data_IF_118176410895
#
_entry.id   IF_118176410895
#
_cell.length_a   1.000
_cell.length_b   1.000
_cell.length_c   1.000
_cell.angle_alpha   90.00
_cell.angle_beta   90.00
_cell.angle_gamma   90.00
#
_symmetry.space_group_name_H-M   'P 1'
#
loop_
_entity.id
_entity.type
_entity.pdbx_description
1 polymer ?
#
# COMPACT_ATOMS: atom_id res chain seq x y z
N UNK A 1 11.15 47.83 -61.02
CA UNK A 1 10.66 47.77 -59.86
C UNK A 1 9.39 47.36 -59.46
N UNK A 2 8.94 46.02 -59.64
CA UNK A 2 7.31 45.26 -59.42
C UNK A 2 7.17 45.04 -57.84
N UNK A 3 6.44 45.75 -57.21
CA UNK A 3 6.42 45.06 -55.82
C UNK A 3 5.36 44.11 -55.42
N UNK A 4 5.58 43.30 -54.89
CA UNK A 4 4.42 42.19 -54.61
C UNK A 4 3.40 42.49 -53.84
N UNK A 5 1.89 42.93 -53.85
CA UNK A 5 1.34 42.73 -52.84
C UNK A 5 1.33 41.06 -51.88
N UNK A 6 1.33 41.70 -50.78
CA UNK A 6 0.89 41.33 -49.28
C UNK A 6 -0.33 41.05 -49.22
N UNK A 7 -0.34 39.53 -49.42
CA UNK A 7 -2.27 38.74 -49.05
C UNK A 7 -2.16 38.94 -47.21
N UNK A 8 -2.98 39.37 -46.98
CA UNK A 8 -3.35 39.82 -45.21
C UNK A 8 -3.76 37.95 -45.37
N UNK A 9 -3.23 37.21 -44.10
CA UNK A 9 -3.47 35.99 -43.59
C UNK A 9 -4.67 35.86 -42.63
N UNK A 10 -5.58 34.99 -42.68
CA UNK A 10 -6.34 34.73 -42.04
C UNK A 10 -6.10 34.29 -40.91
N UNK A 11 -6.59 34.94 -39.49
CA UNK A 11 -6.42 34.28 -38.52
C UNK A 11 -6.33 33.23 -37.93
N UNK A 12 -7.26 31.95 -38.77
CA UNK A 12 -7.68 31.11 -38.88
C UNK A 12 -6.18 29.75 -39.36
N UNK A 13 -5.43 30.29 -40.50
CA UNK A 13 -4.38 30.17 -40.97
C UNK A 13 -3.37 30.03 -39.97
N UNK A 14 -3.31 31.49 -39.44
CA UNK A 14 -2.14 31.73 -38.38
C UNK A 14 -2.12 30.55 -37.47
N UNK A 15 -3.33 30.51 -36.84
CA UNK A 15 -4.00 29.40 -35.90
C UNK A 15 -3.16 27.71 -36.26
N UNK A 16 -3.27 27.73 -37.37
CA UNK A 16 -3.10 26.00 -38.14
C UNK A 16 -1.53 26.26 -38.22
N UNK A 17 -0.28 27.30 -38.43
CA UNK A 17 0.73 27.32 -38.73
C UNK A 17 1.28 26.78 -36.94
N UNK A 18 1.01 27.19 -36.28
CA UNK A 18 1.05 27.70 -34.70
C UNK A 18 1.24 26.35 -34.05
N UNK A 19 -0.20 25.33 -34.10
CA UNK A 19 -0.12 24.40 -33.74
C UNK A 19 0.33 22.84 -34.90
N UNK A 20 0.95 23.30 -35.89
CA UNK A 20 1.98 22.44 -36.43
C UNK A 20 3.49 23.10 -36.26
N UNK A 21 3.90 24.05 -35.55
CA UNK A 21 5.15 24.41 -34.99
C UNK A 21 4.78 23.40 -33.54
N UNK A 22 3.90 23.70 -32.88
CA UNK A 22 4.15 22.73 -31.26
C UNK A 22 4.45 21.68 -31.37
N UNK A 23 3.71 20.97 -32.77
CA UNK A 23 3.85 19.43 -32.67
C UNK A 23 5.11 18.86 -33.25
N UNK A 24 6.06 19.89 -33.74
CA UNK A 24 7.14 19.42 -34.14
C UNK A 24 8.58 19.72 -33.41
N UNK A 25 8.25 20.20 -32.16
CA UNK A 25 8.72 20.42 -30.98
C UNK A 25 8.61 19.28 -30.38
N UNK A 26 7.80 18.83 -29.95
CA UNK A 26 8.00 17.84 -28.89
C UNK A 26 8.25 15.88 -29.67
N UNK A 27 8.02 15.63 -30.91
CA UNK A 27 9.15 14.49 -31.58
C UNK A 27 10.51 14.68 -31.86
N UNK A 28 11.00 15.65 -31.46
CA UNK A 28 12.62 16.15 -31.56
C UNK A 28 13.25 16.01 -30.11
N UNK A 29 12.53 16.12 -28.96
CA UNK A 29 13.06 16.34 -27.90
C UNK A 29 13.01 15.34 -27.04
N UNK A 30 12.19 13.52 -27.55
CA UNK A 30 12.43 12.68 -27.19
C UNK A 30 12.92 11.49 -27.72
N UNK A 31 13.86 11.64 -28.30
CA UNK A 31 15.12 11.01 -29.21
C UNK A 31 15.96 11.46 -28.30
N UNK A 32 16.67 12.69 -28.03
CA UNK A 32 17.61 13.15 -27.16
C UNK A 32 17.61 12.64 -25.79
N UNK A 33 17.11 12.50 -25.00
CA UNK A 33 17.12 11.94 -23.84
C UNK A 33 17.61 10.40 -23.21
N UNK A 34 17.59 9.63 -24.83
CA UNK A 34 17.91 8.30 -24.63
C UNK A 34 19.16 7.70 -24.99
N UNK A 35 19.80 8.83 -24.66
CA UNK A 35 21.42 8.77 -24.68
C UNK A 35 22.01 8.56 -23.50
N UNK A 36 22.02 8.41 -21.92
CA UNK A 36 22.93 7.28 -21.82
C UNK A 36 24.19 7.85 -21.35
N UNK A 37 24.66 8.31 -20.32
CA UNK A 37 25.52 8.22 -19.61
C UNK A 37 25.45 8.38 -17.95
N UNK A 38 24.67 7.18 -17.22
CA UNK A 38 24.76 7.16 -16.02
C UNK A 38 25.35 5.89 -15.81
N UNK A 39 26.20 5.23 -16.72
CA UNK A 39 26.91 3.87 -16.30
C UNK A 39 28.38 4.29 -15.06
N UNK A 40 27.85 4.87 -13.83
CA UNK A 40 28.89 4.46 -12.43
C UNK A 40 27.49 5.26 -11.09
N UNK A 41 26.85 4.69 -11.13
CA UNK A 41 26.21 5.07 -10.17
C UNK A 41 25.50 3.33 -9.43
N UNK A 42 26.18 2.38 -9.76
CA UNK A 42 26.14 1.32 -8.52
C UNK A 42 26.73 1.62 -7.41
N UNK A 43 25.72 2.19 -6.82
CA UNK A 43 25.79 1.89 -5.04
C UNK A 43 24.25 1.04 -4.95
N UNK A 44 24.67 -0.14 -5.38
CA UNK A 44 24.62 -1.47 -4.69
C UNK A 44 24.45 -1.25 -3.21
N UNK A 45 23.36 -0.27 -2.37
CA UNK A 45 22.96 -0.33 -1.47
C UNK A 45 22.29 -1.50 -0.57
N UNK A 46 23.73 -2.39 -0.78
CA UNK A 46 23.85 -3.76 0.01
C UNK A 46 23.11 -3.40 1.41
N UNK A 47 21.83 -3.09 1.29
CA UNK A 47 21.22 -2.59 2.50
C UNK A 47 21.40 -4.24 3.50
N UNK A 48 21.79 -3.90 4.74
CA UNK A 48 22.80 -4.55 5.44
C UNK A 48 21.31 -5.75 6.53
N UNK A 49 20.71 -6.26 5.94
CA UNK A 49 19.56 -7.21 6.67
C UNK A 49 20.53 -6.97 8.10
N UNK A 50 19.97 -6.44 9.01
CA UNK A 50 19.21 -6.47 9.98
C UNK A 50 17.98 -6.51 9.15
N UNK A 51 17.27 -7.84 9.41
CA UNK A 51 16.06 -8.04 8.86
C UNK A 51 15.33 -6.74 10.21
N UNK A 52 15.00 -5.91 9.36
CA UNK A 52 13.85 -5.19 10.17
C UNK A 52 13.06 -5.97 10.12
N UNK A 53 12.37 -5.83 11.44
CA UNK A 53 10.80 -6.46 11.48
C UNK A 53 10.18 -5.52 10.95
N UNK A 54 8.81 -6.23 10.42
CA UNK A 54 8.06 -5.70 9.76
C UNK A 54 7.31 -5.21 10.54
N UNK A 55 7.26 -5.18 12.23
CA UNK A 55 6.61 -4.67 12.93
C UNK A 55 7.25 -2.73 13.18
N UNK A 56 8.88 -3.02 13.09
CA UNK A 56 9.09 -1.75 12.85
C UNK A 56 8.92 -1.17 11.65
N UNK A 57 8.69 -1.46 11.03
CA UNK A 57 8.59 -0.69 9.49
C UNK A 57 7.67 -0.36 9.47
N UNK A 58 6.21 -0.98 9.99
CA UNK A 58 5.00 -0.44 9.58
C UNK A 58 4.82 1.83 9.94
N UNK A 59 5.30 1.36 11.52
CA UNK A 59 5.12 3.05 12.35
C UNK A 59 6.13 4.24 11.79
N UNK A 60 7.33 3.57 10.55
CA UNK A 60 8.23 4.35 9.65
C UNK A 60 6.76 4.73 8.18
N UNK A 61 5.67 3.93 8.06
CA UNK A 61 5.24 3.96 7.18
C UNK A 61 3.56 5.04 7.71
N UNK A 62 3.62 5.09 8.80
CA UNK A 62 2.68 6.01 9.59
C UNK A 62 1.10 4.92 9.84
N UNK A 63 1.44 3.55 9.79
CA UNK A 63 0.75 2.50 10.45
C UNK A 63 1.03 1.86 11.55
N UNK A 64 0.42 1.07 12.04
CA UNK A 64 0.08 0.60 13.44
C UNK A 64 0.87 -0.41 13.58
N UNK A 65 2.18 -0.71 14.27
CA UNK A 65 2.88 -2.41 14.13
C UNK A 65 1.51 -3.24 14.58
N UNK A 66 0.35 -3.26 14.63
CA UNK A 66 -0.73 -4.22 15.76
C UNK A 66 -1.33 -5.03 14.04
N UNK A 67 -1.06 -4.18 13.25
CA UNK A 67 -1.59 -4.51 11.66
C UNK A 67 -1.32 -6.70 11.24
N UNK A 68 -0.57 -6.80 11.71
CA UNK A 68 0.38 -8.04 11.24
C UNK A 68 0.56 -8.84 12.57
N UNK A 69 0.44 -10.35 12.61
CA UNK A 69 0.17 -11.10 13.52
C UNK A 69 2.20 -11.19 14.04
N UNK A 70 2.28 -11.70 15.06
CA UNK A 70 3.76 -12.26 15.42
C UNK A 70 4.67 -13.06 14.74
N UNK A 71 3.54 -13.93 14.23
CA UNK A 71 4.36 -15.10 13.30
C UNK A 71 5.12 -15.16 11.73
N UNK A 72 5.55 -14.19 11.71
CA UNK A 72 6.18 -13.72 10.40
C UNK A 72 7.31 -14.44 10.41
N UNK A 73 7.31 -15.38 9.23
CA UNK A 73 8.89 -16.00 9.01
C UNK A 73 9.88 -14.84 8.67
N UNK A 74 9.59 -14.44 7.29
CA UNK A 74 10.21 -13.35 6.60
C UNK A 74 9.02 -12.37 5.37
N UNK A 75 9.87 -11.21 4.91
CA UNK A 75 9.22 -10.25 4.75
C UNK A 75 9.90 -9.98 3.16
N UNK A 76 9.63 -9.46 2.46
CA UNK A 76 10.00 -8.44 1.51
C UNK A 76 9.95 -7.03 0.68
N UNK A 77 10.25 -6.18 1.01
CA UNK A 77 9.40 -5.10 0.33
C UNK A 77 10.71 -4.02 -0.59
N UNK A 78 10.04 -4.31 -2.34
CA UNK A 78 10.40 -3.39 -3.25
C UNK A 78 10.83 -2.15 -2.91
N UNK A 79 11.85 -1.52 -4.28
CA UNK A 79 11.28 0.26 -3.74
C UNK A 79 10.11 0.53 -4.53
N UNK A 80 9.32 -0.26 -5.50
CA UNK A 80 8.14 0.48 -5.54
C UNK A 80 6.67 0.37 -4.75
N UNK A 81 7.13 -0.32 -3.59
CA UNK A 81 6.36 -0.84 -2.26
C UNK A 81 5.83 -2.25 -2.31
N UNK A 82 6.15 -3.01 -3.51
CA UNK A 82 5.27 -4.15 -3.53
C UNK A 82 5.98 -4.63 -2.29
N UNK A 83 5.26 -5.89 -1.40
CA UNK A 83 5.47 -6.29 -0.31
C UNK A 83 4.78 -8.17 -0.52
N UNK A 84 5.67 -8.75 -0.07
CA UNK A 84 5.46 -10.04 0.48
C UNK A 84 5.54 -10.44 1.77
N UNK A 85 5.06 -11.24 2.87
CA UNK A 85 4.99 -11.56 3.97
C UNK A 85 4.17 -12.82 4.00
N UNK A 86 5.73 -13.63 4.59
CA UNK A 86 5.50 -15.58 5.09
C UNK A 86 5.05 -15.40 6.78
N UNK A 87 3.98 -16.13 6.67
CA UNK A 87 3.65 -16.61 8.25
C UNK A 87 4.44 -18.15 8.01
N UNK A 88 4.91 -18.39 9.80
CA UNK A 88 4.81 -19.80 9.88
C UNK A 88 3.53 -20.52 9.59
N UNK A 89 2.45 -20.44 10.25
CA UNK A 89 1.25 -20.70 9.48
C UNK A 89 -0.06 -19.26 9.44
N UNK A 90 -1.10 -20.08 8.70
CA UNK A 90 -2.35 -19.56 8.67
C UNK A 90 -2.89 -19.09 10.14
N UNK A 91 -2.80 -17.67 10.50
CA UNK A 91 -2.99 -17.21 11.59
C UNK A 91 -4.69 -16.84 11.82
N UNK A 92 -5.53 -17.21 13.28
CA UNK A 92 -6.99 -16.39 13.28
C UNK A 92 -5.62 -14.73 14.95
N UNK A 93 -6.79 -14.07 14.62
CA UNK A 93 -5.99 -12.86 15.39
C UNK A 93 -7.98 -12.20 15.58
N UNK A 94 -8.08 -12.50 17.14
CA UNK A 94 -9.33 -11.74 17.53
C UNK A 94 -9.40 -10.32 17.88
N UNK A 95 -9.82 -9.16 17.35
CA UNK A 95 -10.17 -8.46 17.47
C UNK A 95 -11.28 -7.96 17.74
N UNK A 96 -12.11 -6.81 17.40
CA UNK A 96 -13.67 -6.49 17.44
C UNK A 96 -14.49 -7.72 16.76
N UNK A 97 -13.24 -8.14 15.33
CA UNK A 97 -13.57 -8.92 14.43
C UNK A 97 -12.58 -9.94 14.55
N UNK A 98 -13.17 -11.04 14.04
CA UNK A 98 -12.64 -12.37 13.81
C UNK A 98 -11.67 -12.28 12.54
N UNK A 99 -10.04 -11.84 12.71
CA UNK A 99 -9.45 -12.24 11.52
C UNK A 99 -8.46 -12.77 10.82
N UNK A 100 -8.84 -13.53 9.59
CA UNK A 100 -7.79 -14.61 9.16
C UNK A 100 -6.78 -13.85 8.43
N UNK A 101 -5.59 -14.61 8.44
CA UNK A 101 -4.61 -14.45 7.30
C UNK A 101 -4.03 -15.82 7.05
N UNK A 102 -3.85 -15.41 5.62
CA UNK A 102 -3.15 -16.45 5.34
C UNK A 102 -1.81 -16.40 5.33
N UNK A 103 -1.07 -18.01 4.69
CA UNK A 103 0.44 -18.07 5.30
C UNK A 103 1.04 -17.10 4.35
N UNK A 104 0.59 -16.62 3.17
CA UNK A 104 1.55 -15.57 2.23
C UNK A 104 0.33 -14.56 2.14
N UNK A 105 0.99 -12.99 2.42
CA UNK A 105 0.12 -11.88 2.36
C UNK A 105 1.37 -11.20 1.32
N UNK A 106 0.36 -10.44 0.61
CA UNK A 106 0.58 -9.31 -0.08
C UNK A 106 0.50 -8.18 -0.54
N UNK A 107 0.66 -6.93 -1.32
CA UNK A 107 0.38 -5.87 -1.20
C UNK A 107 1.11 -4.81 -1.35
N UNK A 108 1.14 -3.63 -1.46
CA UNK A 108 1.85 -2.40 -2.24
C UNK A 108 1.54 -1.42 -1.00
N UNK A 109 2.93 -1.12 -0.03
CA UNK A 109 2.81 -0.48 0.66
C UNK A 109 3.32 1.05 0.36
N UNK A 110 3.00 2.39 0.82
CA UNK A 110 2.62 3.85 0.70
C UNK A 110 2.50 4.26 2.36
N UNK A 111 3.23 5.33 2.16
CA UNK A 111 3.13 6.35 3.37
C UNK A 111 1.59 6.85 3.54
N UNK A 112 1.02 5.91 4.99
CA UNK A 112 -0.36 5.99 5.61
C UNK A 112 -1.43 4.91 5.22
N UNK A 113 -0.30 4.12 4.30
CA UNK A 113 -1.42 2.82 3.68
C UNK A 113 -0.90 1.67 2.72
N UNK A 114 -2.17 0.89 3.15
CA UNK A 114 -1.73 -0.42 2.26
C UNK A 114 -2.56 -0.98 1.28
N UNK A 115 -2.44 -1.20 0.06
CA UNK A 115 -3.26 -1.40 -1.41
C UNK A 115 -2.75 -2.50 -1.90
N UNK A 116 -4.22 -3.00 -2.23
CA UNK A 116 -4.18 -4.29 -3.31
C UNK A 116 -3.62 -5.48 -2.28
N UNK A 117 -4.40 -5.41 -0.91
CA UNK A 117 -4.18 -6.30 0.01
C UNK A 117 -4.41 -7.62 -0.62
N UNK A 118 -3.53 -9.05 -0.23
CA UNK A 118 -4.26 -10.30 -0.38
C UNK A 118 -3.95 -11.34 0.54
N UNK A 119 -4.39 -12.08 1.05
CA UNK A 119 -4.14 -12.94 2.24
C UNK A 119 -4.91 -12.23 3.50
N UNK A 120 -5.42 -11.52 3.84
CA UNK A 120 -6.41 -11.47 4.75
C UNK A 120 -7.87 -11.21 4.92
N UNK A 121 -8.37 -11.57 5.50
CA UNK A 121 -9.64 -11.78 5.55
C UNK A 121 -10.29 -11.33 6.90
N UNK A 122 -11.54 -10.71 6.94
CA UNK A 122 -12.60 -10.37 8.15
C UNK A 122 -13.61 -10.85 8.22
N UNK A 123 -13.92 -12.00 9.34
CA UNK A 123 -14.95 -11.79 9.62
C UNK A 123 -16.65 -11.49 9.22
N UNK A 124 -17.30 -11.02 8.64
CA UNK A 124 -18.53 -10.84 8.71
C UNK A 124 -19.82 -11.07 8.56
N UNK A 125 -20.77 -11.33 10.15
CA UNK A 125 -22.00 -11.76 10.25
C UNK A 125 -21.35 -13.05 10.45
N UNK A 126 -21.31 -13.97 9.10
CA UNK A 126 -21.16 -15.51 8.87
C UNK A 126 -20.52 -15.79 7.61
N UNK A 127 -19.80 -14.51 6.95
CA UNK A 127 -18.93 -14.75 5.94
C UNK A 127 -17.53 -14.44 5.83
N UNK A 128 -16.78 -14.47 5.58
CA UNK A 128 -15.67 -13.93 5.39
C UNK A 128 -15.25 -13.17 4.10
N UNK A 129 -14.46 -11.83 4.53
CA UNK A 129 -14.43 -11.16 3.25
C UNK A 129 -13.16 -10.44 3.18
N UNK A 130 -12.92 -10.41 2.18
CA UNK A 130 -11.45 -9.83 2.00
C UNK A 130 -11.10 -8.33 2.17
N UNK A 131 -9.75 -8.25 3.12
CA UNK A 131 -9.57 -6.97 3.66
C UNK A 131 -8.86 -6.73 2.14
N UNK A 132 -9.10 -5.80 1.25
CA UNK A 132 -8.38 -5.23 0.00
C UNK A 132 -7.21 -4.13 0.16
N UNK A 133 -8.08 -3.37 1.42
CA UNK A 133 -6.73 -1.89 1.61
C UNK A 133 -6.93 -1.68 3.39
N UNK A 134 -6.27 -0.71 3.50
CA UNK A 134 -5.72 -0.08 4.92
C UNK A 134 -5.59 0.76 4.93
N UNK A 135 -5.97 2.27 5.90
CA UNK A 135 -5.35 3.43 5.32
C UNK A 135 -5.57 4.10 6.62
N UNK A 136 -4.62 4.81 7.09
CA UNK A 136 -4.48 5.90 8.40
C UNK A 136 -4.70 7.13 7.89
N UNK A 137 -5.99 7.13 8.60
CA UNK A 137 -6.65 8.57 8.63
C UNK A 137 -5.82 9.61 9.27
N UNK A 138 -5.41 10.61 7.98
CA UNK A 138 -4.83 11.92 8.57
C UNK A 138 -5.56 12.70 9.96
N UNK A 139 -6.54 12.84 9.82
CA UNK A 139 -7.49 14.05 10.47
C UNK A 139 -7.54 13.32 11.87
N UNK A 140 -7.67 12.48 11.83
CA UNK A 140 -8.06 11.48 13.27
C UNK A 140 -7.28 10.15 13.75
N UNK A 141 -7.25 9.73 14.95
CA UNK A 141 -6.68 8.66 15.33
C UNK A 141 -7.40 7.15 15.05
N UNK A 142 -8.01 6.71 13.77
CA UNK A 142 -8.71 6.05 13.20
C UNK A 142 -7.85 5.19 11.72
N UNK A 143 -8.30 3.62 11.71
CA UNK A 143 -7.60 3.50 10.40
C UNK A 143 -8.86 2.76 9.51
N UNK A 144 -8.86 3.39 8.41
CA UNK A 144 -9.94 2.88 7.53
C UNK A 144 -9.62 1.59 6.63
N UNK A 145 -10.34 0.86 7.31
CA UNK A 145 -10.09 -1.00 6.11
C UNK A 145 -11.00 -1.21 5.67
N UNK A 146 -10.98 -1.45 3.99
CA UNK A 146 -11.40 -1.71 2.72
C UNK A 146 -11.64 -3.34 2.85
N UNK A 147 -13.49 -3.71 2.71
CA UNK A 147 -13.67 -4.87 3.45
C UNK A 147 -14.33 -5.03 1.89
N UNK A 148 -14.01 -5.73 0.55
CA UNK A 148 -14.71 -6.17 -0.38
C UNK A 148 -15.26 -4.99 -1.18
N UNK A 149 -16.19 -4.64 -1.20
CA UNK A 149 -17.13 -3.14 -1.46
C UNK A 149 -17.46 -2.20 -0.31
N UNK A 150 -17.18 -2.52 0.77
CA UNK A 150 -17.45 -2.15 2.32
C UNK A 150 -15.94 -1.27 2.80
N UNK A 151 -16.18 -0.33 3.37
CA UNK A 151 -15.22 0.43 4.73
C UNK A 151 -15.59 0.02 6.04
N UNK A 152 -14.78 0.11 6.63
CA UNK A 152 -15.01 0.69 7.51
C UNK A 152 -13.48 1.21 8.38
N UNK A 153 -14.32 2.08 9.92
CA UNK A 153 -13.48 2.81 10.43
C UNK A 153 -13.09 2.06 12.20
N UNK A 154 -11.93 2.14 12.08
CA UNK A 154 -11.57 1.12 13.67
C UNK A 154 -10.72 2.28 14.32
N UNK A 155 -10.50 2.61 15.71
CA UNK A 155 -9.56 2.94 16.18
C UNK A 155 -7.95 2.30 16.05
N UNK A 156 -7.20 3.68 15.89
CA UNK A 156 -6.09 3.39 15.75
C UNK A 156 -5.16 2.19 16.82
N UNK A 157 -5.48 2.69 17.80
CA UNK A 157 -5.64 2.29 19.42
C UNK A 157 -5.55 0.44 19.36
N UNK A 158 -6.13 0.28 18.68
CA UNK A 158 -6.81 -1.38 18.64
C UNK A 158 -5.75 -1.79 17.92
N UNK A 159 -4.50 -1.56 17.29
CA UNK A 159 -3.45 -2.11 16.20
C UNK A 159 -2.05 -1.63 16.76
N UNK A 160 -2.26 -0.87 18.12
CA UNK A 160 -1.31 -0.48 18.97
C UNK A 160 -0.30 -1.72 18.74
N UNK A 161 -0.34 -2.87 19.48
CA UNK A 161 0.11 -3.99 20.04
C UNK A 161 0.19 -5.22 18.85
N UNK A 162 1.12 -5.61 19.13
CA UNK A 162 1.26 -6.82 18.26
C UNK A 162 0.76 -8.13 18.40
N UNK A 163 -0.55 -8.66 17.69
CA UNK A 163 -1.51 -9.39 18.08
C UNK A 163 -0.60 -10.70 18.37
N UNK A 164 -0.79 -11.95 18.87
CA UNK A 164 -0.16 -12.84 19.52
C UNK A 164 -1.00 -14.18 18.39
N UNK A 165 -0.44 -14.98 17.52
CA UNK A 165 -1.17 -15.63 16.41
C UNK A 165 -1.91 -17.11 17.13
N UNK A 166 -3.03 -17.20 16.79
CA UNK A 166 -3.95 -18.54 17.52
C UNK A 166 -4.15 -18.89 16.24
N UNK A 167 -4.14 -20.67 16.21
CA UNK A 167 -4.07 -21.93 15.34
C UNK A 167 -5.77 -22.21 14.97
N UNK A 168 -6.17 -21.75 15.77
CA UNK A 168 -7.51 -21.66 15.65
C UNK A 168 -8.77 -20.51 15.96
N UNK A 169 -9.84 -20.21 15.35
CA UNK A 169 -10.61 -19.27 16.09
C UNK A 169 -10.85 -19.45 17.48
N UNK A 170 -11.15 -18.29 18.11
CA UNK A 170 -11.33 -18.49 19.86
C UNK A 170 -12.54 -18.96 19.75
N UNK A 171 -12.96 -20.45 20.29
CA UNK A 171 -14.70 -20.89 20.24
C UNK A 171 -14.79 -20.49 21.32
N UNK A 172 -15.76 -19.59 21.67
CA UNK A 172 -15.93 -18.79 22.88
C UNK A 172 -16.56 -19.58 23.68
N UNK A 173 -15.51 -20.20 25.05
CA UNK A 173 -16.24 -21.23 26.26
C UNK A 173 -16.02 -20.07 26.77
N UNK A 174 -17.44 -19.89 27.50
CA UNK A 174 -17.14 -19.21 29.03
C UNK A 174 -16.76 -19.99 29.82
N UNK A 175 -15.44 -19.82 29.99
CA UNK A 175 -15.44 -20.44 31.18
C UNK A 175 -15.21 -19.31 32.44
N UNK A 176 -16.21 -18.94 33.14
CA UNK A 176 -16.59 -18.48 34.14
C UNK A 176 -16.03 -18.87 35.17
N UNK A 177 -15.01 -19.03 35.54
CA UNK A 177 -14.38 -19.50 37.07
C UNK A 177 -14.68 -18.15 37.90
N UNK A 178 -15.27 -17.82 38.57
CA UNK A 178 -15.63 -16.91 39.88
C UNK A 178 -14.38 -17.49 41.31
N UNK A 179 -13.34 -16.39 40.87
CA UNK A 179 -12.65 -16.72 42.49
C UNK A 179 -13.20 -16.06 42.83
N UNK A 180 -13.96 -16.33 44.20
CA UNK A 180 -14.65 -16.26 45.21
C UNK A 180 -13.98 -16.61 46.18
N UNK A 181 -13.24 -16.07 47.17
CA UNK A 181 -13.26 -16.26 48.64
C UNK A 181 -11.30 -17.13 48.90
N UNK A 182 -10.42 -16.77 49.82
CA UNK A 182 -10.33 -16.72 50.95
C UNK A 182 -9.40 -15.77 51.22
#
# INVERSE_FOLDING_TARGET
>A
MASLPLKPISPLSLLLLLLTLFSQTHLSFSLRLSKLSLNNLLSTITVKETTADVHDLLPHYGLPKGLIPNNVDSFTLSDDGTFTLQLSTPCYVQFDQLVYYDKKISGKLSYGSVSSVSGIQAKKLFLWVSVTGIQADKDSDMIEFYVGSLSEKLPAKQFEDVPVCKTKACSGTTSATNSESI
#
